data_IF_322125562718
#
_entry.id   IF_322125562718
#
_cell.length_a   1.000
_cell.length_b   1.000
_cell.length_c   1.000
_cell.angle_alpha   90.00
_cell.angle_beta   90.00
_cell.angle_gamma   90.00
#
_symmetry.space_group_name_H-M   'P 1'
#
loop_
_entity.id
_entity.type
_entity.pdbx_description
1 polymer ?
#
# COMPACT_ATOMS: atom_id res chain seq x y z
N UNK A 1 -32.95 -23.36 -17.41
CA UNK A 1 -33.07 -22.24 -17.57
C UNK A 1 -31.32 -21.86 -17.92
N UNK A 2 -31.88 -20.85 -19.08
CA UNK A 2 -30.40 -20.17 -20.02
C UNK A 2 -29.97 -19.30 -19.00
N UNK A 3 -28.87 -18.81 -18.15
CA UNK A 3 -28.95 -17.55 -17.95
C UNK A 3 -28.25 -16.54 -19.05
N UNK A 4 -28.75 -15.98 -19.84
CA UNK A 4 -27.79 -14.92 -21.09
C UNK A 4 -27.51 -13.74 -20.53
N UNK A 5 -26.18 -13.41 -20.12
CA UNK A 5 -25.69 -12.55 -19.47
C UNK A 5 -26.00 -11.63 -20.64
N UNK A 6 -26.43 -10.23 -21.25
CA UNK A 6 -26.30 -9.15 -22.01
C UNK A 6 -24.62 -8.80 -22.60
N UNK A 7 -24.20 -8.61 -23.75
CA UNK A 7 -22.64 -8.10 -23.88
C UNK A 7 -22.77 -7.28 -23.23
N UNK A 8 -23.29 -6.09 -23.39
CA UNK A 8 -22.89 -4.76 -23.24
C UNK A 8 -21.78 -4.10 -22.09
N UNK A 9 -21.82 -4.98 -20.96
CA UNK A 9 -21.33 -4.11 -20.33
C UNK A 9 -19.62 -4.14 -19.81
N UNK A 10 -19.39 -5.18 -20.66
CA UNK A 10 -18.21 -5.48 -20.64
C UNK A 10 -17.12 -4.53 -21.46
N UNK A 11 -17.67 -3.56 -22.45
CA UNK A 11 -17.00 -2.87 -23.53
C UNK A 11 -17.15 -1.54 -22.60
N UNK A 12 -17.85 -0.86 -22.27
CA UNK A 12 -18.04 0.58 -21.53
C UNK A 12 -16.69 0.32 -20.43
N UNK A 13 -16.53 -0.59 -19.57
CA UNK A 13 -15.59 -0.70 -18.68
C UNK A 13 -14.14 -0.90 -19.03
N UNK A 14 -13.85 -1.18 -20.31
CA UNK A 14 -13.00 -1.08 -21.34
C UNK A 14 -12.26 -0.11 -21.46
N UNK A 15 -12.95 0.72 -22.57
CA UNK A 15 -13.25 1.91 -23.23
C UNK A 15 -12.13 2.63 -21.36
N UNK A 16 -13.35 2.61 -20.58
CA UNK A 16 -13.23 3.68 -19.16
C UNK A 16 -11.94 3.80 -18.77
N UNK A 17 -11.21 2.53 -18.87
CA UNK A 17 -9.86 2.28 -18.36
C UNK A 17 -8.58 2.77 -19.05
N UNK A 18 -8.77 2.08 -20.47
CA UNK A 18 -7.81 2.92 -21.73
C UNK A 18 -8.13 4.43 -21.50
N UNK A 19 -8.51 4.89 -21.62
CA UNK A 19 -8.91 6.33 -21.26
C UNK A 19 -8.42 7.18 -20.23
N UNK A 20 -8.33 6.63 -18.96
CA UNK A 20 -7.23 6.99 -17.35
C UNK A 20 -5.82 6.82 -17.61
N UNK A 21 -5.98 5.90 -18.32
CA UNK A 21 -4.37 5.44 -18.69
C UNK A 21 -3.22 6.39 -19.42
N UNK A 22 -4.49 6.81 -20.46
CA UNK A 22 -3.49 8.07 -21.26
C UNK A 22 -3.37 9.00 -20.43
N UNK A 23 -3.91 9.39 -19.51
CA UNK A 23 -3.62 11.00 -19.03
C UNK A 23 -2.53 11.16 -17.62
N UNK A 24 -1.90 10.40 -17.61
CA UNK A 24 -0.90 10.01 -16.63
C UNK A 24 0.90 10.45 -17.18
N UNK A 25 0.95 11.01 -18.46
CA UNK A 25 2.12 10.86 -19.12
C UNK A 25 2.81 12.36 -19.10
N UNK A 26 2.12 13.10 -18.67
CA UNK A 26 2.88 14.76 -18.48
C UNK A 26 3.55 14.82 -17.26
N UNK A 27 4.68 14.50 -17.29
CA UNK A 27 5.69 15.06 -16.56
C UNK A 27 5.97 16.59 -16.94
N UNK A 28 5.78 17.74 -16.01
CA UNK A 28 6.26 18.86 -16.16
C UNK A 28 8.19 18.66 -15.64
N UNK A 29 8.78 19.53 -16.71
CA UNK A 29 10.16 19.47 -16.85
C UNK A 29 9.96 20.85 -15.81
N UNK A 30 10.09 20.96 -14.64
CA UNK A 30 11.06 21.95 -13.97
C UNK A 30 12.34 21.78 -13.96
N UNK A 31 12.84 22.70 -14.38
CA UNK A 31 14.30 22.99 -14.39
C UNK A 31 14.86 23.93 -13.61
N UNK A 32 14.65 22.98 -12.41
CA UNK A 32 15.13 22.95 -10.89
C UNK A 32 17.04 23.00 -10.90
N UNK A 33 18.19 23.73 -11.27
CA UNK A 33 19.19 23.41 -11.07
C UNK A 33 19.31 22.28 -10.08
N UNK A 34 20.01 20.95 -10.53
CA UNK A 34 20.56 20.18 -9.46
C UNK A 34 21.37 20.13 -8.30
N UNK A 35 20.80 20.32 -6.92
CA UNK A 35 22.39 20.21 -5.70
C UNK A 35 22.93 19.04 -5.90
N UNK A 36 24.32 19.64 -6.29
CA UNK A 36 25.95 18.65 -6.28
C UNK A 36 25.42 18.15 -4.84
N UNK A 37 25.72 17.28 -4.71
CA UNK A 37 26.00 16.10 -3.52
C UNK A 37 27.67 15.99 -3.11
N UNK A 38 28.01 17.04 -2.13
CA UNK A 38 29.22 17.05 -1.36
C UNK A 38 29.23 15.30 -0.67
N UNK A 39 30.12 14.55 -1.06
CA UNK A 39 30.13 13.43 0.15
C UNK A 39 31.29 13.62 0.80
N UNK A 40 31.11 14.33 2.47
CA UNK A 40 31.90 14.35 3.53
C UNK A 40 32.60 12.44 3.67
N UNK A 41 33.91 12.97 4.17
CA UNK A 41 35.01 11.40 4.45
C UNK A 41 34.07 10.72 5.63
N UNK A 42 34.07 9.59 5.22
CA UNK A 42 33.04 9.03 6.40
C UNK A 42 34.07 8.45 7.55
N UNK A 43 35.11 9.06 7.79
CA UNK A 43 35.86 8.27 9.03
C UNK A 43 36.02 8.63 10.28
N UNK A 44 35.18 9.44 10.91
CA UNK A 44 35.08 10.36 11.27
C UNK A 44 33.57 10.71 12.08
N UNK A 45 32.26 9.83 11.50
CA UNK A 45 31.26 10.34 11.54
C UNK A 45 30.71 9.07 12.16
N UNK A 46 29.63 9.31 13.50
CA UNK A 46 29.19 8.49 13.10
C UNK A 46 27.05 8.67 13.38
N UNK A 47 27.07 8.24 12.25
CA UNK A 47 25.18 8.40 12.11
C UNK A 47 23.83 7.65 12.45
N UNK A 48 23.33 8.13 12.92
CA UNK A 48 22.35 7.61 12.97
C UNK A 48 21.08 7.78 12.78
N UNK A 49 19.73 7.14 12.42
CA UNK A 49 18.54 7.49 11.81
C UNK A 49 17.67 8.38 12.57
N UNK A 50 17.10 9.17 12.04
CA UNK A 50 16.26 10.41 12.50
C UNK A 50 14.73 10.51 11.63
N UNK A 51 14.71 10.25 10.62
CA UNK A 51 13.25 10.30 9.68
C UNK A 51 12.85 8.66 9.21
N UNK A 52 11.26 9.21 9.35
CA UNK A 52 10.80 8.11 8.43
C UNK A 52 11.72 7.16 7.02
N UNK A 53 10.92 6.24 6.41
CA UNK A 53 11.82 6.04 5.22
C UNK A 53 10.52 6.81 4.15
N UNK A 54 11.50 7.57 3.36
CA UNK A 54 10.49 8.49 2.28
C UNK A 54 11.04 8.39 0.98
N UNK A 55 10.00 7.69 -0.36
CA UNK A 55 10.55 7.71 -1.87
C UNK A 55 11.29 8.81 -1.78
N UNK A 56 12.14 8.30 -3.08
CA UNK A 56 13.23 9.71 -3.30
C UNK A 56 11.92 10.61 -4.47
N UNK A 57 12.53 12.39 -4.61
CA UNK A 57 11.94 12.79 -5.49
C UNK A 57 12.57 12.38 -6.86
N UNK A 58 11.59 12.69 -8.00
CA UNK A 58 12.16 11.67 -9.04
C UNK A 58 13.10 12.57 -10.20
N UNK A 59 13.56 13.90 -9.81
CA UNK A 59 15.07 14.20 -9.79
C UNK A 59 16.45 13.97 -9.08
N UNK A 60 16.48 13.41 -8.23
CA UNK A 60 17.16 12.80 -7.27
C UNK A 60 17.33 11.05 -7.08
N UNK A 61 16.57 10.46 -7.99
CA UNK A 61 16.56 9.23 -8.06
C UNK A 61 17.46 8.48 -8.34
N UNK A 62 18.57 9.15 -9.32
CA UNK A 62 19.85 8.22 -9.56
C UNK A 62 20.67 8.61 -8.68
N UNK A 63 20.70 9.44 -7.75
CA UNK A 63 21.79 9.59 -6.57
C UNK A 63 22.07 8.07 -5.42
N UNK A 64 23.56 7.99 -5.07
CA UNK A 64 23.65 7.09 -4.17
C UNK A 64 22.66 7.08 -3.10
N UNK A 65 22.53 8.09 -2.12
CA UNK A 65 21.57 7.48 -1.16
C UNK A 65 19.92 7.07 -1.45
N UNK A 66 19.72 6.91 -2.58
CA UNK A 66 18.73 6.14 -3.21
C UNK A 66 18.17 4.78 -3.97
N UNK A 67 19.44 4.66 -4.06
CA UNK A 67 19.78 2.76 -4.89
C UNK A 67 20.11 2.04 -3.52
N UNK A 68 19.47 0.86 -4.10
CA UNK A 68 19.02 0.20 -4.94
C UNK A 68 16.97 0.36 -5.43
N UNK A 69 16.64 0.56 -3.82
CA UNK A 69 15.13 0.83 -3.37
C UNK A 69 14.25 2.10 -3.96
N UNK A 70 14.94 3.45 -4.49
CA UNK A 70 14.29 4.14 -4.48
C UNK A 70 13.86 4.95 -3.44
N UNK A 71 14.17 4.66 -2.23
CA UNK A 71 13.94 5.05 -1.32
C UNK A 71 15.01 6.04 -0.26
N UNK A 72 14.57 7.27 0.63
CA UNK A 72 15.47 7.62 1.44
C UNK A 72 15.08 8.08 2.84
N UNK A 73 15.79 8.01 3.62
CA UNK A 73 15.73 8.35 5.06
C UNK A 73 16.85 9.58 5.72
N UNK A 74 16.70 10.55 6.00
CA UNK A 74 16.86 11.46 7.22
C UNK A 74 18.19 10.76 8.51
N UNK A 75 19.37 10.83 8.06
CA UNK A 75 20.64 10.84 8.99
C UNK A 75 20.70 11.86 10.00
N UNK A 76 21.05 11.81 11.48
CA UNK A 76 21.97 13.16 11.75
C UNK A 76 23.16 11.95 12.26
N UNK A 77 24.37 12.96 11.59
CA UNK A 77 25.71 12.60 11.96
C UNK A 77 26.23 13.18 12.87
N UNK A 78 26.97 12.63 13.85
CA UNK A 78 27.88 13.15 15.14
C UNK A 78 29.53 12.99 14.88
N UNK A 79 30.01 13.67 14.90
CA UNK A 79 31.49 13.36 14.72
C UNK A 79 31.69 12.16 16.61
N UNK A 80 32.88 11.49 15.63
CA UNK A 80 33.19 10.48 16.58
C UNK A 80 33.69 10.47 17.70
N UNK A 81 34.09 11.76 18.53
CA UNK A 81 35.01 12.15 19.50
C UNK A 81 33.60 12.26 20.13
N UNK A 82 32.77 13.13 19.55
CA UNK A 82 31.10 13.62 20.38
C UNK A 82 30.21 12.39 20.86
N UNK A 83 30.21 11.26 20.21
CA UNK A 83 29.45 10.25 20.10
C UNK A 83 29.57 9.04 20.81
N UNK A 84 30.97 9.43 21.92
CA UNK A 84 31.40 8.24 22.52
C UNK A 84 30.82 8.89 23.90
N UNK A 85 30.61 10.47 23.95
CA UNK A 85 30.25 11.35 25.43
C UNK A 85 28.50 11.34 25.40
N UNK A 86 28.16 10.67 24.30
CA UNK A 86 26.36 10.71 24.53
C UNK A 86 26.33 9.31 25.21
N UNK A 87 27.18 8.26 24.42
CA UNK A 87 26.94 6.90 25.00
C UNK A 87 27.50 6.54 26.72
N UNK A 88 27.94 7.97 27.23
CA UNK A 88 28.83 7.31 28.14
C UNK A 88 28.45 7.60 29.75
N UNK A 89 26.68 8.41 29.39
CA UNK A 89 26.02 8.81 30.31
C UNK A 89 26.38 10.39 30.80
N UNK A 90 25.21 10.81 31.06
CA UNK A 90 25.02 11.52 32.42
C UNK A 90 23.67 12.31 31.52
N UNK A 91 22.06 12.53 32.61
CA UNK A 91 21.30 13.41 32.02
C UNK A 91 21.81 14.04 32.41
N UNK A 92 21.74 15.10 31.25
CA UNK A 92 21.43 16.96 31.92
C UNK A 92 20.26 17.07 30.80
N UNK A 93 18.99 17.38 31.42
CA UNK A 93 18.28 18.05 30.81
C UNK A 93 18.90 19.60 31.28
N UNK A 94 19.53 20.21 30.40
CA UNK A 94 19.18 21.44 29.57
C UNK A 94 18.59 22.03 28.21
N UNK A 95 17.29 22.30 27.97
CA UNK A 95 16.66 22.62 26.91
C UNK A 95 17.05 23.49 26.47
N UNK A 96 17.65 23.37 25.41
CA UNK A 96 18.38 24.73 24.14
C UNK A 96 20.02 24.43 23.58
N UNK A 97 20.89 23.79 24.33
CA UNK A 97 22.21 23.71 22.78
C UNK A 97 21.93 22.33 21.94
N UNK A 98 21.54 22.75 20.81
CA UNK A 98 21.55 22.19 19.61
C UNK A 98 22.86 21.39 19.32
N UNK A 99 23.78 20.13 19.21
CA UNK A 99 25.29 19.97 19.40
C UNK A 99 25.65 20.30 18.21
N UNK A 100 26.72 21.23 18.64
CA UNK A 100 27.28 21.97 17.60
C UNK A 100 28.12 21.17 16.94
N UNK A 101 27.72 20.48 15.25
CA UNK A 101 28.30 19.42 14.89
C UNK A 101 27.73 18.34 14.20
N UNK A 102 25.98 18.43 14.41
CA UNK A 102 25.12 17.58 14.02
C UNK A 102 24.98 18.00 12.51
N UNK A 103 25.34 17.24 11.29
CA UNK A 103 25.47 16.97 9.73
C UNK A 103 24.34 16.63 9.81
N UNK A 104 23.33 17.25 9.17
CA UNK A 104 22.33 16.17 8.23
C UNK A 104 22.82 15.17 7.31
N UNK A 105 22.36 13.94 6.98
CA UNK A 105 23.01 13.08 5.76
C UNK A 105 21.56 12.47 5.58
N UNK A 106 21.80 12.09 4.38
CA UNK A 106 21.14 10.56 3.89
C UNK A 106 21.15 9.60 3.52
N UNK A 107 20.81 8.50 3.81
CA UNK A 107 21.42 7.23 3.53
C UNK A 107 19.82 6.30 2.37
N UNK A 108 20.02 5.27 1.77
CA UNK A 108 19.03 4.73 1.40
C UNK A 108 18.63 4.00 2.34
N UNK A 109 17.04 4.28 1.86
CA UNK A 109 16.35 2.90 3.12
C UNK A 109 15.27 2.01 1.98
N UNK A 110 15.31 1.09 3.17
CA UNK A 110 14.50 0.19 2.59
C UNK A 110 12.79 0.45 2.52
N UNK A 111 12.01 -0.60 2.70
CA UNK A 111 10.57 -0.22 2.86
C UNK A 111 9.79 0.86 3.23
N UNK A 112 9.16 1.49 2.54
CA UNK A 112 8.19 2.28 3.06
C UNK A 112 6.75 1.87 3.41
N UNK A 113 6.35 1.74 4.68
CA UNK A 113 5.55 0.95 5.05
C UNK A 113 4.13 1.88 5.34
N UNK A 114 3.98 2.80 4.88
CA UNK A 114 2.83 4.31 5.08
C UNK A 114 2.38 3.52 3.91
N UNK A 115 3.00 3.69 2.58
CA UNK A 115 2.51 3.77 1.30
C UNK A 115 2.12 2.18 1.09
N UNK A 116 2.89 1.21 1.23
CA UNK A 116 2.59 -0.10 1.17
C UNK A 116 1.41 -1.04 1.48
N UNK A 117 1.00 -0.17 2.72
CA UNK A 117 -0.06 -0.77 3.61
C UNK A 117 -1.66 -0.68 2.50
N UNK A 118 -1.52 0.57 2.18
CA UNK A 118 -2.48 1.00 0.81
C UNK A 118 -2.98 0.19 0.37
N UNK A 119 -1.78 -0.29 -0.52
CA UNK A 119 -1.55 -0.95 -2.07
C UNK A 119 -1.98 -2.55 -1.46
N UNK A 120 -1.72 -3.03 0.06
CA UNK A 120 -1.59 -4.26 0.58
C UNK A 120 -3.63 -3.95 0.96
N UNK A 121 -4.04 -3.23 0.87
CA UNK A 121 -5.77 -2.91 1.50
C UNK A 121 -6.22 -3.50 0.04
N UNK A 122 -6.00 -2.61 -1.03
CA UNK A 122 -6.70 -2.64 -2.65
C UNK A 122 -6.42 -3.99 -3.08
N UNK A 123 -5.56 -4.70 -2.97
CA UNK A 123 -5.47 -6.10 -2.98
C UNK A 123 -6.04 -7.21 -1.98
N UNK A 124 -6.00 -6.86 -0.85
CA UNK A 124 -7.22 -8.08 -0.02
C UNK A 124 -8.67 -7.70 -0.33
N UNK A 125 -9.12 -6.29 -0.12
CA UNK A 125 -10.03 -5.88 -0.85
C UNK A 125 -10.80 -6.46 -2.01
N UNK A 126 -10.30 -6.27 -3.01
CA UNK A 126 -10.60 -6.92 -4.35
C UNK A 126 -10.50 -8.57 -4.35
N UNK A 127 -9.78 -9.00 -3.56
CA UNK A 127 -9.77 -10.28 -3.40
C UNK A 127 -10.88 -10.82 -2.44
N UNK A 128 -11.23 -10.02 -1.52
CA UNK A 128 -12.64 -10.41 -0.36
C UNK A 128 -13.98 -10.52 -1.48
N UNK A 129 -13.91 -8.83 -2.11
CA UNK A 129 -15.18 -8.96 -3.15
C UNK A 129 -15.07 -10.30 -3.92
N UNK A 130 -14.37 -10.86 -5.11
CA UNK A 130 -14.36 -12.12 -5.50
C UNK A 130 -15.11 -13.30 -4.62
N UNK A 131 -14.37 -13.24 -3.02
CA UNK A 131 -15.00 -14.37 -2.47
C UNK A 131 -16.44 -13.99 -2.18
N UNK A 132 -16.80 -12.92 -1.69
CA UNK A 132 -18.58 -12.54 -1.47
C UNK A 132 -19.35 -13.26 -2.93
N UNK A 133 -18.37 -12.64 -4.13
CA UNK A 133 -19.34 -12.93 -4.97
C UNK A 133 -19.24 -14.32 -5.56
N UNK A 134 -18.37 -15.00 -5.44
CA UNK A 134 -18.66 -16.68 -5.49
C UNK A 134 -19.65 -17.19 -4.62
N UNK A 135 -19.72 -16.38 -3.02
CA UNK A 135 -20.45 -17.36 -2.20
C UNK A 135 -22.08 -17.05 -2.38
N UNK A 136 -21.94 -15.65 -2.81
CA UNK A 136 -23.51 -15.25 -3.17
C UNK A 136 -24.11 -16.08 -3.71
N UNK A 137 -23.36 -16.60 -5.64
CA UNK A 137 -23.62 -17.24 -5.84
C UNK A 137 -23.77 -18.62 -6.09
N UNK A 138 -23.07 -18.94 -5.23
CA UNK A 138 -23.41 -20.84 -4.80
C UNK A 138 -24.29 -20.88 -3.91
N UNK A 139 -24.70 -19.82 -3.02
CA UNK A 139 -25.88 -19.78 -2.00
C UNK A 139 -26.55 -19.58 -2.80
N UNK A 140 -27.13 -18.87 -3.63
CA UNK A 140 -28.16 -18.52 -4.92
C UNK A 140 -28.24 -19.76 -5.28
N UNK A 141 -27.59 -20.85 -5.87
CA UNK A 141 -27.79 -22.19 -6.50
C UNK A 141 -28.07 -23.18 -5.74
N UNK A 142 -27.38 -23.48 -4.59
CA UNK A 142 -27.65 -23.93 -3.61
C UNK A 142 -28.99 -23.71 -3.10
N UNK A 143 -29.60 -23.04 -2.72
CA UNK A 143 -30.86 -22.75 -2.17
C UNK A 143 -32.17 -23.00 -3.01
N UNK A 144 -32.08 -22.75 -4.54
CA UNK A 144 -32.51 -22.97 -5.86
C UNK A 144 -32.46 -24.93 -5.87
N UNK A 145 -31.24 -25.17 -5.72
CA UNK A 145 -31.62 -26.83 -6.02
C UNK A 145 -32.24 -27.37 -4.75
N UNK A 146 -32.24 -26.99 -3.68
CA UNK A 146 -32.63 -27.53 -2.53
C UNK A 146 -34.12 -27.47 -2.43
N UNK A 147 -34.50 -26.03 -2.83
CA UNK A 147 -36.35 -25.69 -3.14
C UNK A 147 -36.71 -26.75 -4.15
N UNK A 148 -35.82 -27.12 -5.35
CA UNK A 148 -36.36 -28.23 -6.57
C UNK A 148 -36.53 -29.34 -5.52
N UNK A 149 -35.86 -29.75 -4.91
CA UNK A 149 -35.74 -31.25 -4.23
C UNK A 149 -36.76 -31.22 -3.36
N UNK A 150 -37.05 -30.35 -2.20
CA UNK A 150 -38.26 -30.25 -1.44
C UNK A 150 -39.56 -30.47 -2.31
N UNK A 151 -39.66 -29.79 -3.06
CA UNK A 151 -40.74 -29.64 -4.29
C UNK A 151 -40.87 -31.14 -4.83
N UNK A 152 -39.86 -31.97 -4.99
CA UNK A 152 -40.28 -33.28 -5.70
C UNK A 152 -40.54 -34.32 -4.65
N UNK A 153 -40.19 -33.97 -3.36
CA UNK A 153 -40.17 -34.65 -2.06
C UNK A 153 -42.07 -34.30 -1.75
N UNK A 154 -42.00 -33.37 -1.19
CA UNK A 154 -43.96 -32.90 -1.11
C UNK A 154 -44.55 -33.49 -2.06
N UNK A 155 -44.24 -33.51 -3.58
CA UNK A 155 -45.18 -33.99 -4.93
C UNK A 155 -45.49 -35.36 -4.26
N UNK A 156 -44.38 -36.01 -3.66
CA UNK A 156 -44.60 -37.66 -3.58
C UNK A 156 -45.24 -37.72 -2.51
N UNK A 157 -45.30 -36.71 -1.33
CA UNK A 157 -45.78 -37.12 -0.03
C UNK A 157 -47.08 -36.54 0.12
N UNK A 158 -47.59 -35.95 -0.84
CA UNK A 158 -49.13 -35.63 -0.77
C UNK A 158 -49.40 -35.27 0.26
N UNK A 159 -49.02 -34.24 0.98
CA UNK A 159 -49.44 -33.40 1.83
C UNK A 159 -50.48 -32.12 1.55
N UNK A 160 -51.86 -32.49 2.34
CA UNK A 160 -53.09 -31.71 1.54
C UNK A 160 -52.83 -30.20 1.74
N UNK A 161 -52.61 -29.05 1.13
CA UNK A 161 -52.40 -27.61 1.75
C UNK A 161 -54.23 -27.29 1.96
N UNK A 162 -55.25 -27.83 2.38
CA UNK A 162 -56.18 -27.21 2.50
C UNK A 162 -57.09 -28.13 3.25
N UNK A 163 -57.05 -28.05 5.04
CA UNK A 163 -58.09 -28.47 5.76
C UNK A 163 -57.97 -28.51 6.87
N UNK A 164 -57.49 -27.08 7.70
CA UNK A 164 -57.45 -26.70 8.76
C UNK A 164 -58.40 -25.72 9.08
N UNK A 165 -59.93 -25.63 9.26
CA UNK A 165 -60.69 -24.90 10.11
C UNK A 165 -61.75 -25.48 10.31
N UNK A 166 -62.52 -25.36 11.16
CA UNK A 166 -63.87 -25.56 11.89
C UNK A 166 -64.91 -27.00 11.33
#
# INVERSE_FOLDING_TARGET
>A
MIVRYPPALSFSVYLEVQNSIKRRDAVPQSGTKRPEYIAHPAGSLVCRPFGECEPCPHNELDQPFCLPFGNRRLLHCLPADQAHDVLSGYESADDRKQPKGEVPAWEACGKVIVTERRDFYEFVTANLLFLIVALTILWARSSALAAAQYRQLAARIGIPSGSWRS
#
